data_IF_096078274776
#
_entry.id   IF_096078274776
#
_cell.length_a   1.000
_cell.length_b   1.000
_cell.length_c   1.000
_cell.angle_alpha   90.00
_cell.angle_beta   90.00
_cell.angle_gamma   90.00
#
_symmetry.space_group_name_H-M   'P 1'
#
loop_
_entity.id
_entity.type
_entity.pdbx_description
1 polymer ?
#
# COMPACT_ATOMS: atom_id res chain seq x y z
N UNK A 1 1.68 23.47 -11.16
CA UNK A 1 1.76 22.91 -10.04
C UNK A 1 2.16 23.10 -8.57
N UNK A 2 1.42 23.94 -7.94
CA UNK A 2 2.21 24.09 -6.11
C UNK A 2 2.51 23.07 -5.80
N UNK A 3 4.07 22.88 -5.38
CA UNK A 3 4.98 22.23 -4.54
C UNK A 3 4.01 21.85 -2.91
N UNK A 4 3.24 20.61 -2.83
CA UNK A 4 2.75 20.80 -1.56
C UNK A 4 3.33 19.90 -0.54
N UNK A 5 5.02 19.55 -1.27
CA UNK A 5 5.35 18.25 -0.56
C UNK A 5 5.69 18.93 1.19
N UNK A 6 5.94 20.06 1.74
CA UNK A 6 6.37 20.49 2.73
C UNK A 6 4.99 20.46 3.46
N UNK A 7 3.75 20.65 3.14
CA UNK A 7 2.44 20.32 4.00
C UNK A 7 2.23 19.19 4.33
N UNK A 8 2.30 18.31 3.65
CA UNK A 8 2.21 16.66 3.53
C UNK A 8 3.20 15.92 4.85
N UNK A 9 4.12 16.84 4.20
CA UNK A 9 5.34 15.75 5.86
C UNK A 9 5.05 16.61 7.08
N UNK A 10 4.59 17.78 7.15
CA UNK A 10 4.09 18.19 8.63
C UNK A 10 2.97 17.78 9.04
N UNK A 11 2.41 17.34 8.36
CA UNK A 11 0.68 17.00 8.50
C UNK A 11 1.11 15.11 9.08
N UNK A 12 1.63 14.42 8.00
CA UNK A 12 2.26 13.28 8.30
C UNK A 12 2.94 12.97 9.80
N UNK A 13 3.97 14.15 10.33
CA UNK A 13 4.62 14.07 11.26
C UNK A 13 3.76 14.09 12.65
N UNK A 14 2.50 14.78 12.87
CA UNK A 14 1.45 15.33 13.68
C UNK A 14 0.32 13.95 14.12
N UNK A 15 0.29 13.15 12.81
CA UNK A 15 -0.65 12.25 13.00
C UNK A 15 0.30 10.91 13.72
N UNK A 16 -0.72 10.68 14.67
CA UNK A 16 0.08 9.16 15.76
C UNK A 16 -0.01 8.44 14.79
N UNK A 17 1.41 7.22 15.40
CA UNK A 17 1.54 6.29 14.32
C UNK A 17 0.50 5.00 14.40
N UNK A 18 -0.49 5.53 15.22
CA UNK A 18 -1.87 3.78 15.53
C UNK A 18 -2.64 4.41 14.03
N UNK A 19 -3.08 5.87 14.36
CA UNK A 19 -3.85 6.78 13.39
C UNK A 19 -3.39 6.03 11.80
N UNK A 20 -1.91 6.57 11.63
CA UNK A 20 -1.50 5.84 10.26
C UNK A 20 -1.58 4.31 10.09
N UNK A 21 -1.45 3.51 10.63
CA UNK A 21 -1.20 2.03 10.90
C UNK A 21 -2.57 1.76 10.43
N UNK A 22 -3.97 2.66 10.90
CA UNK A 22 -5.27 2.01 10.53
C UNK A 22 -5.55 2.66 9.38
N UNK A 23 -4.96 3.61 8.96
CA UNK A 23 -5.48 4.01 7.58
C UNK A 23 -4.88 3.31 6.45
N UNK A 24 -3.40 2.82 6.49
CA UNK A 24 -3.04 2.16 5.74
C UNK A 24 -3.27 1.13 5.58
N UNK A 25 -3.96 0.42 6.46
CA UNK A 25 -4.57 -0.89 7.12
C UNK A 25 -6.08 -1.18 5.47
N UNK A 26 -6.59 0.59 6.16
CA UNK A 26 -7.78 0.58 5.13
C UNK A 26 -7.63 0.40 3.98
N UNK A 27 -6.70 1.09 3.47
CA UNK A 27 -6.20 1.96 1.89
C UNK A 27 -5.47 -0.45 1.39
N UNK A 28 -4.97 -0.47 2.34
CA UNK A 28 -4.16 -2.01 1.47
C UNK A 28 -5.39 -3.26 1.58
N UNK A 29 -6.29 -2.85 2.57
CA UNK A 29 -7.54 -3.88 1.89
C UNK A 29 -8.74 -3.03 1.19
N UNK A 30 -8.73 -1.85 0.74
CA UNK A 30 -9.36 -1.71 -0.40
C UNK A 30 -8.50 -1.93 -1.68
N UNK A 31 -7.28 -1.92 -1.80
CA UNK A 31 -6.14 -2.43 -2.75
C UNK A 31 -6.56 -3.64 -3.04
N UNK A 32 -6.71 -4.59 -2.08
CA UNK A 32 -6.96 -5.97 -2.47
C UNK A 32 -8.32 -6.49 -2.81
N UNK A 33 -9.26 -5.40 -2.67
CA UNK A 33 -10.66 -5.70 -2.48
C UNK A 33 -10.91 -5.52 -4.73
N UNK A 34 -9.90 -4.43 -5.13
CA UNK A 34 -9.42 -3.78 -6.20
C UNK A 34 -9.36 -4.88 -6.50
N UNK A 35 -7.90 -5.43 -6.59
CA UNK A 35 -7.39 -6.61 -7.29
C UNK A 35 -7.96 -7.53 -7.73
N UNK A 36 -8.55 -8.38 -6.60
CA UNK A 36 -10.08 -9.29 -6.69
C UNK A 36 -10.93 -9.05 -8.16
N UNK A 37 -11.93 -7.84 -7.99
CA UNK A 37 -12.20 -7.36 -8.73
C UNK A 37 -12.01 -6.62 -10.28
N UNK A 38 -11.22 -6.46 -10.24
CA UNK A 38 -10.00 -6.14 -11.38
C UNK A 38 -9.83 -8.08 -11.99
N UNK A 39 -9.36 -8.67 -11.53
CA UNK A 39 -9.10 -10.33 -11.84
C UNK A 39 -10.54 -10.92 -12.53
N UNK A 40 -11.39 -10.82 -11.99
CA UNK A 40 -12.92 -11.17 -12.26
C UNK A 40 -13.20 -10.44 -13.67
N UNK A 41 -12.94 -9.23 -13.43
CA UNK A 41 -13.53 -8.56 -15.10
C UNK A 41 -12.90 -8.95 -16.14
N UNK A 42 -11.88 -9.16 -15.86
CA UNK A 42 -10.83 -9.98 -16.52
C UNK A 42 -10.97 -11.53 -17.19
N UNK A 43 -11.73 -12.30 -15.99
CA UNK A 43 -12.10 -13.39 -16.44
C UNK A 43 -13.28 -13.32 -17.26
N UNK A 44 -14.16 -12.70 -17.13
CA UNK A 44 -15.46 -12.37 -17.73
C UNK A 44 -15.23 -11.76 -19.33
N UNK A 45 -14.29 -10.43 -19.50
CA UNK A 45 -14.01 -10.26 -20.76
C UNK A 45 -13.36 -11.72 -21.43
N UNK A 46 -12.83 -12.54 -21.06
CA UNK A 46 -11.87 -13.65 -21.62
C UNK A 46 -13.07 -14.84 -22.14
N UNK A 47 -13.98 -15.09 -21.08
CA UNK A 47 -15.15 -15.94 -21.39
C UNK A 47 -16.03 -15.39 -22.62
N UNK A 48 -16.08 -13.68 -22.88
CA UNK A 48 -16.86 -13.21 -23.43
C UNK A 48 -18.46 -12.86 -22.73
N UNK A 49 -18.50 -12.98 -21.28
CA UNK A 49 -19.39 -12.68 -20.81
C UNK A 49 -19.86 -11.05 -20.47
N UNK A 50 -18.81 -10.57 -20.50
CA UNK A 50 -18.40 -9.27 -20.24
C UNK A 50 -19.70 -8.29 -21.70
N UNK A 51 -20.14 -7.52 -21.10
CA UNK A 51 -20.72 -6.65 -22.70
C UNK A 51 -19.60 -5.43 -22.52
N UNK A 52 -18.85 -5.20 -21.87
CA UNK A 52 -18.03 -4.13 -21.78
C UNK A 52 -16.50 -4.59 -21.87
N UNK A 53 -16.05 -4.05 -22.48
CA UNK A 53 -14.17 -4.33 -22.80
C UNK A 53 -13.19 -4.13 -21.33
N UNK A 54 -12.72 -4.99 -20.55
CA UNK A 54 -11.74 -5.11 -19.56
C UNK A 54 -11.03 -4.12 -19.83
N UNK A 55 -11.02 -2.86 -18.47
CA UNK A 55 -9.91 -1.64 -18.78
C UNK A 55 -8.72 -2.23 -17.15
N UNK A 56 -7.56 -3.18 -17.07
CA UNK A 56 -6.89 -2.51 -16.22
C UNK A 56 -6.25 -1.16 -15.82
N UNK A 57 -7.44 -1.27 -14.64
CA UNK A 57 -6.79 0.28 -13.72
C UNK A 57 -5.31 -0.13 -12.49
N UNK A 58 -4.10 -0.02 -12.76
CA UNK A 58 -3.14 -0.20 -12.18
C UNK A 58 -3.55 1.17 -10.72
N UNK A 59 -4.10 0.78 -9.86
CA UNK A 59 -3.73 1.34 -8.45
C UNK A 59 -2.37 2.05 -8.05
N UNK A 60 -2.91 3.47 -7.62
CA UNK A 60 -2.20 4.21 -6.87
C UNK A 60 -0.88 3.68 -6.00
N UNK A 61 -1.61 2.44 -4.85
CA UNK A 61 -1.26 1.57 -4.21
C UNK A 61 -0.07 1.25 -5.13
N UNK A 62 -0.23 0.57 -5.99
CA UNK A 62 0.82 -0.05 -6.84
C UNK A 62 1.76 0.65 -7.31
N UNK A 63 1.59 2.06 -7.31
CA UNK A 63 2.60 2.65 -8.09
C UNK A 63 3.61 3.31 -7.11
N UNK A 64 3.05 3.41 -5.42
CA UNK A 64 3.73 4.03 -4.52
C UNK A 64 4.20 2.30 -4.19
N UNK A 65 4.25 1.36 -4.07
CA UNK A 65 4.70 -0.20 -3.95
C UNK A 65 6.09 0.09 -4.52
N UNK A 66 6.06 0.37 -5.85
CA UNK A 66 6.86 -0.04 -7.25
C UNK A 66 8.29 1.55 -7.04
N UNK A 67 7.91 2.54 -6.11
CA UNK A 67 8.91 3.89 -6.24
C UNK A 67 9.23 3.43 -4.78
N UNK A 68 8.65 2.64 -3.79
CA UNK A 68 8.96 2.61 -2.60
C UNK A 68 10.49 2.08 -2.36
N UNK A 69 11.82 2.23 -1.58
CA UNK A 69 12.58 1.03 -1.14
C UNK A 69 12.37 0.12 -0.89
N UNK A 70 12.71 -0.96 -1.42
CA UNK A 70 12.53 -2.75 -1.67
C UNK A 70 12.18 -3.02 -0.61
N UNK A 71 13.01 -2.76 0.92
CA UNK A 71 12.61 -3.09 1.81
C UNK A 71 11.55 -2.74 2.37
N UNK A 72 11.03 -1.40 2.55
CA UNK A 72 9.62 -0.64 3.13
C UNK A 72 8.44 -1.58 2.04
N UNK A 73 8.71 -2.01 1.06
CA UNK A 73 7.42 -1.78 -0.23
C UNK A 73 7.46 -3.85 0.50
N UNK A 74 8.76 -4.62 0.68
CA UNK A 74 8.24 -5.68 1.15
C UNK A 74 7.69 -5.91 2.55
N UNK A 75 8.26 -4.68 3.36
CA UNK A 75 7.73 -5.22 4.59
C UNK A 75 5.93 -4.28 4.65
N UNK A 76 5.87 -3.47 4.21
CA UNK A 76 4.74 -3.49 3.17
C UNK A 76 3.43 -4.21 3.08
N UNK A 77 4.06 -5.30 1.79
CA UNK A 77 2.77 -6.44 1.29
C UNK A 77 3.29 -7.51 2.90
N UNK A 78 4.12 -7.73 3.02
CA UNK A 78 3.69 -9.09 4.41
C UNK A 78 3.46 -8.42 5.53
N UNK A 79 3.36 -7.54 5.85
CA UNK A 79 2.13 -6.73 7.14
C UNK A 79 0.67 -6.19 6.81
N UNK A 80 0.31 -6.13 5.39
CA UNK A 80 -0.87 -5.53 5.37
C UNK A 80 -1.17 -6.28 4.44
N UNK A 81 -0.53 -6.48 3.36
CA UNK A 81 -1.74 -7.80 2.04
C UNK A 81 -1.55 -9.56 2.44
N UNK A 82 -0.28 -9.82 3.12
CA UNK A 82 -0.15 -11.34 3.14
C UNK A 82 -0.53 -11.52 4.72
N UNK A 83 -0.28 -10.47 5.91
CA UNK A 83 -0.11 -10.51 7.11
C UNK A 83 0.68 -11.62 7.29
N UNK A 84 2.13 -12.23 6.89
CA UNK A 84 2.39 -13.33 6.78
C UNK A 84 3.48 -12.98 8.35
N UNK A 85 3.00 -12.83 9.71
CA UNK A 85 4.17 -12.73 10.84
C UNK A 85 4.95 -13.29 11.00
N UNK A 86 5.45 -14.57 10.60
CA UNK A 86 6.43 -15.34 10.40
C UNK A 86 7.37 -14.99 9.88
N UNK A 87 7.49 -14.63 8.96
CA UNK A 87 8.42 -13.73 7.39
C UNK A 87 8.45 -12.73 8.42
N UNK A 88 8.06 -11.89 8.99
CA UNK A 88 8.62 -10.16 9.95
C UNK A 88 8.94 -10.90 11.11
N UNK A 89 8.97 -12.11 11.90
CA UNK A 89 9.69 -12.16 12.75
C UNK A 89 11.39 -12.69 12.76
N UNK A 90 10.82 -13.66 11.55
CA UNK A 90 12.37 -14.53 10.66
C UNK A 90 13.09 -13.51 10.25
N UNK A 91 12.96 -12.28 10.02
CA UNK A 91 13.67 -11.09 8.66
C UNK A 91 14.17 -9.78 10.06
N UNK A 92 13.18 -9.55 11.31
CA UNK A 92 13.20 -8.63 12.10
C UNK A 92 13.29 -8.50 13.31
N UNK A 93 14.46 -8.47 14.13
CA UNK A 93 14.03 -7.88 15.46
C UNK A 93 12.89 -7.25 15.95
N UNK A 94 12.16 -6.95 17.06
CA UNK A 94 11.18 -6.25 17.31
C UNK A 94 11.17 -5.05 17.22
N UNK A 95 12.36 -4.43 17.80
CA UNK A 95 12.79 -3.22 17.70
C UNK A 95 13.41 -2.56 16.01
N UNK A 96 14.04 -3.31 15.41
CA UNK A 96 13.88 -3.17 13.98
C UNK A 96 13.34 -2.86 13.05
N UNK A 97 12.07 -4.04 13.06
CA UNK A 97 10.91 -3.70 12.30
C UNK A 97 10.04 -2.84 13.19
N UNK A 98 10.11 -2.33 14.16
CA UNK A 98 8.87 -1.03 14.48
C UNK A 98 9.51 0.27 13.90
N UNK A 99 11.28 0.21 13.82
CA UNK A 99 11.58 1.77 13.60
C UNK A 99 11.27 1.30 11.87
N UNK A 100 11.61 0.25 11.34
CA UNK A 100 11.28 0.36 9.55
C UNK A 100 9.88 0.36 9.19
N UNK A 101 8.76 -0.28 9.67
CA UNK A 101 7.28 0.12 9.34
C UNK A 101 6.90 1.36 9.83
N UNK A 102 7.60 2.13 11.00
CA UNK A 102 7.49 3.28 10.92
C UNK A 102 7.65 4.38 9.26
N UNK A 103 8.81 3.83 9.59
CA UNK A 103 9.58 4.83 8.18
C UNK A 103 8.53 4.12 6.44
N UNK A 104 8.54 2.67 6.82
CA UNK A 104 7.83 2.75 5.46
C UNK A 104 6.50 3.14 5.14
N UNK A 105 5.64 3.51 6.10
CA UNK A 105 4.13 4.03 6.78
C UNK A 105 4.18 5.87 6.08
N UNK A 106 5.31 6.25 7.16
CA UNK A 106 5.09 7.89 6.47
C UNK A 106 5.92 7.82 5.22
N UNK A 107 6.87 7.48 4.27
CA UNK A 107 6.91 7.34 2.84
C UNK A 107 5.97 6.99 2.07
N UNK A 108 5.16 5.76 2.63
CA UNK A 108 4.06 5.08 1.78
C UNK A 108 3.15 7.01 1.77
N UNK A 109 2.68 7.36 2.67
CA UNK A 109 1.87 7.89 2.95
C UNK A 109 2.04 9.30 2.26
N UNK A 110 3.59 9.56 2.19
CA UNK A 110 4.18 11.03 1.73
C UNK A 110 3.71 10.83 0.02
N UNK A 111 4.59 9.61 -0.60
CA UNK A 111 4.15 9.42 -1.94
C UNK A 111 2.44 9.02 -2.21
N UNK A 112 1.99 8.74 -1.63
CA UNK A 112 0.54 8.31 -2.14
C UNK A 112 -0.12 10.32 -2.56
N UNK A 113 0.32 10.65 -1.10
CA UNK A 113 -0.20 12.25 -1.03
C UNK A 113 0.66 13.63 -2.11
N UNK A 114 1.59 12.95 -2.23
CA UNK A 114 2.38 14.19 -3.08
C UNK A 114 2.36 14.05 -4.73
#
# INVERSE_FOLDING_TARGET
>A
MQNNKPFVNQQINKMSFVYKKNLISQIFKLHKAAKVFNEKGRILDQLSISKEPYMQVQSNVDKVLEILDPKHSSLLIKEFIEQDKEWIEKYWSKSSYYKHIHKAIDEFIYYLYS
#
